data_IF_855827096747
#
_entry.id   IF_855827096747
#
_cell.length_a   1.000
_cell.length_b   1.000
_cell.length_c   1.000
_cell.angle_alpha   90.00
_cell.angle_beta   90.00
_cell.angle_gamma   90.00
#
_symmetry.space_group_name_H-M   'P 1'
#
loop_
_entity.id
_entity.type
_entity.pdbx_description
1 polymer ?
#
# COMPACT_ATOMS: atom_id res chain seq x y z
N UNK A 1 -17.62 -11.97 8.74
CA UNK A 1 -16.85 -10.70 7.47
C UNK A 1 -17.18 -9.42 8.13
N UNK A 2 -16.52 -8.67 8.49
CA UNK A 2 -16.78 -7.02 8.54
C UNK A 2 -15.75 -6.21 7.53
N UNK A 3 -16.26 -5.38 6.49
CA UNK A 3 -15.33 -4.44 6.13
C UNK A 3 -15.16 -3.25 6.36
N UNK A 4 -14.15 -2.75 7.43
CA UNK A 4 -13.55 -0.70 7.50
C UNK A 4 -12.52 -0.55 7.15
N UNK A 5 -12.69 0.76 7.37
CA UNK A 5 -11.27 1.60 7.13
C UNK A 5 -9.93 0.74 8.15
N UNK A 6 -9.07 0.86 7.37
CA UNK A 6 -7.46 0.23 8.22
C UNK A 6 -7.81 1.84 9.23
N UNK A 7 -6.77 0.89 10.51
CA UNK A 7 -5.93 2.33 11.63
C UNK A 7 -4.44 2.16 11.60
N UNK A 8 -4.55 2.87 12.38
CA UNK A 8 -2.62 2.50 13.05
C UNK A 8 -2.38 1.06 13.50
N UNK A 9 -3.44 0.41 14.35
CA UNK A 9 -3.43 -0.37 14.91
C UNK A 9 -2.79 -2.05 14.29
N UNK A 10 -3.34 -1.61 13.12
CA UNK A 10 -3.36 -2.70 11.58
C UNK A 10 -2.29 -2.58 11.15
N UNK A 11 -1.23 -1.98 11.25
CA UNK A 11 0.12 -1.44 10.39
C UNK A 11 0.62 -2.63 10.52
N UNK A 12 0.98 -3.07 11.30
CA UNK A 12 1.71 -4.54 10.99
C UNK A 12 1.20 -6.16 10.31
N UNK A 13 0.01 -6.03 10.10
CA UNK A 13 -0.59 -7.01 9.22
C UNK A 13 -0.60 -6.81 8.09
N UNK A 14 -1.66 -5.51 7.74
CA UNK A 14 -1.38 -4.02 6.84
C UNK A 14 -0.02 -4.55 5.92
N UNK A 15 0.92 -4.14 6.80
CA UNK A 15 2.45 -4.29 5.75
C UNK A 15 2.48 -5.76 5.11
N UNK A 16 2.14 -6.36 5.92
CA UNK A 16 2.44 -7.82 5.32
C UNK A 16 1.41 -8.29 4.44
N UNK A 17 0.30 -7.92 4.31
CA UNK A 17 -0.59 -8.00 3.45
C UNK A 17 -0.39 -7.22 1.79
N UNK A 18 -0.03 -6.08 2.00
CA UNK A 18 0.31 -5.06 1.13
C UNK A 18 1.73 -5.83 0.32
N UNK A 19 2.77 -6.13 1.04
CA UNK A 19 3.63 -6.91 0.88
C UNK A 19 4.26 -8.30 0.00
N UNK A 20 2.92 -8.93 0.63
CA UNK A 20 2.57 -10.52 -0.38
C UNK A 20 1.48 -9.83 -1.12
N UNK A 21 0.63 -8.73 -1.46
CA UNK A 21 0.18 -8.03 -3.09
C UNK A 21 0.92 -8.37 -4.15
N UNK A 22 2.14 -7.67 -4.06
CA UNK A 22 2.86 -7.06 -5.56
C UNK A 22 4.23 -7.45 -4.77
N UNK A 23 5.03 -8.91 -4.06
CA UNK A 23 5.99 -8.92 -3.84
C UNK A 23 7.26 -8.29 -4.63
N UNK A 24 7.43 -8.91 -5.85
CA UNK A 24 8.04 -8.70 -7.46
C UNK A 24 8.15 -6.98 -7.41
N UNK A 25 6.76 -6.30 -7.49
CA UNK A 25 6.86 -4.82 -8.20
C UNK A 25 7.46 -4.19 -6.93
N UNK A 26 6.68 -4.28 -5.74
CA UNK A 26 7.42 -3.93 -4.65
C UNK A 26 8.94 -3.74 -4.20
N UNK A 27 9.80 -4.92 -4.42
CA UNK A 27 11.06 -5.15 -4.69
C UNK A 27 11.64 -4.35 -5.61
N UNK A 28 10.86 -4.09 -6.55
CA UNK A 28 11.80 -3.29 -7.92
C UNK A 28 11.94 -1.99 -7.46
N UNK A 29 10.12 -1.74 -7.08
CA UNK A 29 10.33 -0.12 -6.61
C UNK A 29 11.28 0.31 -5.93
N UNK A 30 11.15 -0.25 -4.72
CA UNK A 30 12.18 0.27 -3.77
C UNK A 30 13.20 -0.35 -3.37
N UNK A 31 13.85 -0.89 -4.79
CA UNK A 31 15.06 -0.98 -5.36
C UNK A 31 15.93 -1.98 -3.96
N UNK A 32 15.68 -2.63 -3.53
CA UNK A 32 15.74 -3.04 -1.71
C UNK A 32 15.45 -4.44 -1.90
N UNK A 33 16.88 -5.34 -2.00
CA UNK A 33 16.88 -6.85 -1.82
C UNK A 33 15.89 -7.72 -0.62
N UNK A 34 16.29 -6.48 0.03
CA UNK A 34 15.58 -7.08 1.75
C UNK A 34 14.10 -6.86 2.59
N UNK A 35 13.49 -7.72 2.03
CA UNK A 35 11.97 -7.53 2.13
C UNK A 35 11.51 -7.23 3.56
N UNK A 36 12.44 -7.32 4.53
CA UNK A 36 12.29 -6.72 5.92
C UNK A 36 12.81 -4.85 5.94
N UNK A 37 13.26 -4.17 5.02
CA UNK A 37 13.27 -2.93 5.05
C UNK A 37 12.10 -2.44 4.16
N UNK A 38 11.82 -2.99 3.29
CA UNK A 38 10.12 -2.97 2.92
C UNK A 38 9.11 -3.00 3.85
N UNK A 39 9.12 -4.19 4.19
CA UNK A 39 7.91 -4.39 5.35
C UNK A 39 8.20 -2.92 6.75
N UNK A 40 9.25 -2.66 6.80
CA UNK A 40 9.61 -1.77 8.07
C UNK A 40 9.36 -0.36 7.64
N UNK A 41 9.13 0.17 6.42
CA UNK A 41 9.16 1.38 6.23
C UNK A 41 7.29 1.47 5.86
N UNK A 42 6.79 0.07 5.47
CA UNK A 42 5.35 0.03 5.40
C UNK A 42 4.69 0.06 6.58
N UNK A 43 5.43 -0.10 7.44
CA UNK A 43 4.63 -0.42 8.88
C UNK A 43 5.21 1.08 9.66
N UNK A 44 6.10 1.64 9.16
CA UNK A 44 6.16 3.31 9.75
C UNK A 44 5.20 3.90 8.97
N UNK A 45 4.98 3.74 7.68
CA UNK A 45 4.35 4.44 6.98
C UNK A 45 2.62 4.46 7.66
N UNK A 46 2.35 3.21 7.81
CA UNK A 46 0.72 3.06 8.13
C UNK A 46 0.57 3.35 9.42
N UNK A 47 1.42 3.73 9.94
CA UNK A 47 1.38 4.26 11.67
C UNK A 47 0.54 5.95 11.52
N UNK A 48 0.55 5.77 10.52
CA UNK A 48 -0.29 8.08 10.39
C UNK A 48 -1.11 7.74 8.88
N UNK A 49 -1.85 8.71 8.85
CA UNK A 49 -3.22 8.65 8.04
C UNK A 49 -2.73 8.58 6.54
N UNK A 50 -2.44 9.51 5.94
CA UNK A 50 -1.96 10.08 4.86
C UNK A 50 -1.11 9.18 3.88
N UNK A 51 -1.12 9.76 2.56
CA UNK A 51 -0.02 9.53 1.93
C UNK A 51 -0.62 8.03 1.15
N UNK A 52 -0.08 7.58 0.21
CA UNK A 52 -0.13 6.22 -0.63
C UNK A 52 0.03 5.12 0.69
N UNK A 53 0.48 5.43 1.40
CA UNK A 53 1.31 3.39 2.47
C UNK A 53 0.28 4.56 3.61
N UNK A 54 -0.11 5.61 3.89
CA UNK A 54 -0.70 5.87 5.26
C UNK A 54 -2.47 4.81 5.49
N UNK A 55 -2.76 4.58 6.50
CA UNK A 55 -3.61 3.72 6.78
C UNK A 55 -5.02 4.49 5.91
N UNK A 56 -5.46 5.09 6.49
CA UNK A 56 -6.76 6.22 5.30
C UNK A 56 -6.68 5.36 4.31
N UNK A 57 -5.54 5.06 3.40
CA UNK A 57 -5.59 4.58 1.83
C UNK A 57 -6.08 3.08 2.05
N UNK A 58 -6.52 2.71 3.14
CA UNK A 58 -6.56 1.15 3.18
C UNK A 58 -7.99 0.79 3.98
N UNK A 59 -8.03 -0.67 3.47
CA UNK A 59 -9.88 -1.11 4.01
C UNK A 59 -9.33 -2.47 4.12
N UNK A 60 -9.43 -2.87 5.00
CA UNK A 60 -9.40 -4.24 5.91
C UNK A 60 -10.50 -5.19 6.10
N UNK A 61 -10.77 -6.75 5.86
CA UNK A 61 -11.67 -7.28 5.71
C UNK A 61 -11.24 -7.74 7.50
N UNK A 62 -12.19 -8.08 8.08
CA UNK A 62 -12.06 -8.63 9.23
C UNK A 62 -13.50 -10.17 9.20
N UNK A 63 -12.74 -11.27 10.28
CA UNK A 63 -12.88 -11.77 10.44
C UNK A 63 -12.91 -12.41 11.99
N UNK A 64 -14.00 -12.75 12.88
CA UNK A 64 -13.65 -12.86 13.94
C UNK A 64 -12.71 -12.25 15.39
N UNK A 65 -12.80 -10.69 14.25
CA UNK A 65 -12.18 -9.68 14.78
C UNK A 65 -10.33 -9.67 14.47
N UNK A 66 -10.32 -10.25 13.34
CA UNK A 66 -9.20 -10.41 12.54
C UNK A 66 -8.86 -10.05 11.46
N UNK A 67 -7.68 -9.62 11.32
CA UNK A 67 -7.58 -8.73 9.93
C UNK A 67 -7.62 -10.00 8.92
N UNK A 68 -8.41 -10.01 8.10
CA UNK A 68 -8.21 -11.09 7.02
C UNK A 68 -7.33 -10.78 5.84
N UNK A 69 -7.82 -9.77 5.22
CA UNK A 69 -7.40 -9.02 3.92
C UNK A 69 -7.67 -7.69 4.34
N UNK A 70 -6.98 -7.30 2.98
CA UNK A 70 -6.29 -5.56 2.47
C UNK A 70 -7.05 -5.47 1.24
N UNK A 71 -7.58 -4.07 1.00
CA UNK A 71 -7.11 -3.46 -0.14
C UNK A 71 -6.95 -2.17 -0.57
N UNK A 72 -6.25 -1.14 -1.31
CA UNK A 72 -6.12 -0.06 -1.40
C UNK A 72 -6.85 0.35 -2.59
N UNK A 73 -7.30 1.68 -2.76
CA UNK A 73 -8.33 2.63 -4.13
C UNK A 73 -7.28 4.21 -3.86
N UNK A 74 -7.30 4.43 -5.48
CA UNK A 74 -7.09 5.34 -5.43
C UNK A 74 -7.58 5.75 -6.83
N UNK A 75 -8.09 7.30 -6.71
CA UNK A 75 -8.56 7.74 -7.87
C UNK A 75 -7.68 8.99 -9.35
N UNK A 76 -8.12 9.20 -10.31
CA UNK A 76 -7.38 9.96 -10.99
C UNK A 76 -7.15 11.21 -10.62
N UNK A 77 -7.66 11.79 -9.47
CA UNK A 77 -7.86 13.10 -9.04
C UNK A 77 -7.75 13.29 -7.70
N UNK A 78 -5.87 12.60 -7.10
CA UNK A 78 -5.24 12.34 -5.95
C UNK A 78 -4.76 14.03 -5.58
N UNK A 79 -5.23 14.61 -4.57
CA UNK A 79 -4.58 16.01 -4.47
C UNK A 79 -2.66 15.96 -4.00
N UNK A 80 -2.06 17.36 -4.58
CA UNK A 80 -1.13 16.84 -4.34
C UNK A 80 -0.68 16.73 -3.26
N UNK A 81 -1.30 17.11 -2.18
CA UNK A 81 -0.86 17.04 -0.19
C UNK A 81 -0.47 14.90 -0.34
N UNK A 82 -1.27 14.18 -1.15
CA UNK A 82 -1.68 12.82 -0.85
C UNK A 82 0.05 12.44 -1.31
N UNK A 83 0.34 12.96 -2.46
CA UNK A 83 1.60 12.61 -3.26
C UNK A 83 3.25 13.34 -2.06
N UNK A 84 2.82 14.37 -1.91
CA UNK A 84 3.65 15.30 -0.92
C UNK A 84 3.86 14.41 0.49
N UNK A 85 3.00 13.86 1.30
CA UNK A 85 2.59 12.78 2.23
C UNK A 85 3.63 12.08 1.63
N UNK A 86 3.57 11.24 1.11
CA UNK A 86 3.79 10.04 0.19
C UNK A 86 5.63 9.75 0.19
N UNK A 87 6.18 11.06 -0.72
CA UNK A 87 7.64 11.47 -0.77
C UNK A 87 8.00 12.17 0.39
N UNK A 88 7.68 12.78 1.39
CA UNK A 88 7.95 12.97 2.93
C UNK A 88 8.51 11.58 3.92
N UNK A 89 7.60 10.53 3.49
CA UNK A 89 7.84 9.23 4.39
C UNK A 89 8.91 9.04 3.90
N UNK A 90 8.79 8.61 2.64
CA UNK A 90 9.75 7.96 1.64
C UNK A 90 11.80 8.38 2.27
N UNK A 91 11.97 10.03 2.11
CA UNK A 91 12.65 10.40 2.44
C UNK A 91 12.99 10.64 3.61
N UNK A 92 12.32 10.24 4.78
CA UNK A 92 12.29 10.21 6.46
C UNK A 92 12.77 9.21 6.25
N UNK A 93 12.78 8.17 5.97
CA UNK A 93 12.58 6.68 5.91
C UNK A 93 13.80 6.53 5.15
N UNK A 94 14.30 6.15 3.75
CA UNK A 94 15.83 6.19 2.97
C UNK A 94 16.40 7.33 2.76
N UNK A 95 15.98 8.47 2.81
CA UNK A 95 17.13 9.62 2.53
C UNK A 95 16.49 10.13 1.20
N UNK A 96 17.07 11.21 1.14
CA UNK A 96 16.46 12.25 -0.41
C UNK A 96 16.60 10.77 -1.72
N UNK A 97 17.91 10.63 -1.67
CA UNK A 97 18.72 10.02 -2.88
C UNK A 97 17.96 9.01 -2.98
N UNK A 98 17.88 7.68 -2.07
CA UNK A 98 16.87 6.76 -2.44
C UNK A 98 15.30 7.13 -2.94
N UNK A 99 14.95 7.73 -1.76
CA UNK A 99 13.33 8.46 -2.04
C UNK A 99 13.25 8.97 -3.74
N UNK A 100 13.99 9.01 -3.84
CA UNK A 100 13.92 9.95 -5.13
C UNK A 100 14.21 8.46 -6.68
N UNK A 101 14.87 7.49 -6.16
CA UNK A 101 15.12 6.27 -6.86
C UNK A 101 13.85 5.80 -6.97
N UNK A 102 12.75 5.50 -5.52
CA UNK A 102 11.93 4.64 -5.51
C UNK A 102 10.63 5.38 -6.09
N UNK A 103 10.76 6.90 -5.84
CA UNK A 103 9.69 7.84 -6.67
C UNK A 103 10.13 7.20 -8.37
N UNK A 104 11.20 7.67 -8.94
CA UNK A 104 11.85 6.99 -10.72
C UNK A 104 10.73 5.53 -10.74
N UNK A 105 11.45 4.88 -10.11
CA UNK A 105 11.10 3.15 -10.68
C UNK A 105 9.40 3.01 -10.11
N UNK A 106 8.64 3.76 -9.31
CA UNK A 106 7.13 4.31 -9.53
C UNK A 106 6.57 4.87 -10.46
N UNK A 107 7.30 5.91 -11.08
CA UNK A 107 6.56 6.44 -12.09
C UNK A 107 6.72 5.74 -13.55
N UNK A 108 7.96 4.48 -13.43
CA UNK A 108 8.17 4.09 -14.41
C UNK A 108 6.67 2.59 -14.49
N UNK A 109 6.55 2.08 -13.34
CA UNK A 109 5.27 0.87 -13.27
C UNK A 109 3.97 1.96 -13.71
N UNK A 110 4.03 3.09 -13.13
CA UNK A 110 2.74 3.69 -13.47
C UNK A 110 2.35 3.86 -14.93
N UNK A 111 3.58 4.57 -15.48
CA UNK A 111 3.92 4.74 -17.14
C UNK A 111 3.13 3.47 -18.24
N UNK A 112 3.72 2.13 -17.69
CA UNK A 112 3.08 0.80 -17.98
C UNK A 112 1.60 1.06 -17.74
N UNK A 113 0.71 1.04 -17.13
CA UNK A 113 -0.55 1.56 -16.50
C UNK A 113 -1.75 2.52 -17.28
N UNK A 114 -2.99 1.75 -17.78
CA UNK A 114 -3.66 2.69 -18.30
C UNK A 114 -4.04 3.57 -17.47
N UNK A 115 -4.01 5.32 -18.05
CA UNK A 115 -4.18 6.38 -17.43
C UNK A 115 -6.30 6.23 -16.65
N UNK A 116 -6.25 6.19 -15.79
CA UNK A 116 -7.30 6.42 -15.15
C UNK A 116 -8.12 7.33 -15.64
N UNK A 117 -9.78 7.34 -16.34
CA UNK A 117 -10.79 8.19 -16.44
C UNK A 117 -11.22 8.66 -15.32
N UNK A 118 -11.98 9.96 -15.18
CA UNK A 118 -12.71 10.96 -13.70
C UNK A 118 -13.53 9.73 -13.45
N UNK A 119 -13.95 8.63 -13.47
CA UNK A 119 -14.98 7.72 -13.35
C UNK A 119 -14.82 6.78 -12.80
N UNK A 120 -13.40 6.13 -13.29
CA UNK A 120 -12.82 5.05 -12.37
C UNK A 120 -12.35 5.08 -11.30
N UNK A 121 -12.01 3.96 -10.58
CA UNK A 121 -11.19 3.89 -9.11
C UNK A 121 -10.43 2.33 -9.94
N UNK A 122 -9.05 2.75 -9.49
CA UNK A 122 -8.15 1.85 -9.47
C UNK A 122 -8.15 0.91 -8.11
N UNK A 123 -8.27 -0.16 -8.00
CA UNK A 123 -7.82 -1.30 -6.97
C UNK A 123 -6.39 -1.34 -6.69
N UNK A 124 -5.44 -1.31 -6.02
CA UNK A 124 -4.26 -1.17 -5.59
C UNK A 124 -4.59 -2.99 -4.38
N UNK A 125 -3.07 -2.64 -3.75
CA UNK A 125 -2.68 -3.90 -2.95
C UNK A 125 -3.69 -4.37 -2.63
N UNK A 126 -4.27 -5.88 -3.14
CA UNK A 126 -5.62 -6.41 -2.61
C UNK A 126 -5.14 -7.75 -2.59
N UNK A 127 -4.81 -8.17 -1.13
CA UNK A 127 -4.37 -8.90 -0.85
C UNK A 127 -5.35 -10.00 0.58
N UNK A 128 -5.07 -11.31 0.83
CA UNK A 128 -6.12 -12.04 1.61
C UNK A 128 -4.76 -13.08 2.58
N UNK A 129 -4.60 -13.23 3.48
CA UNK A 129 -3.89 -14.00 4.34
C UNK A 129 -4.29 -15.64 4.32
N UNK A 130 -3.29 -16.16 3.44
CA UNK A 130 -3.52 -17.83 3.30
C UNK A 130 -4.38 -18.62 4.04
N UNK A 131 -5.02 -18.36 5.36
CA UNK A 131 -5.56 -18.89 6.19
C UNK A 131 -7.18 -18.79 6.18
N UNK A 132 -7.24 -17.55 5.26
CA UNK A 132 -8.59 -17.08 4.77
C UNK A 132 -8.96 -16.89 3.74
N UNK A 133 -8.14 -17.50 2.82
CA UNK A 133 -8.26 -17.87 1.46
C UNK A 133 -9.36 -18.70 0.58
N UNK A 134 -9.66 -18.54 0.22
CA UNK A 134 -11.28 -19.81 -1.03
C UNK A 134 -12.61 -19.74 0.63
N UNK A 135 -12.65 -18.38 1.12
CA UNK A 135 -13.83 -18.32 1.93
C UNK A 135 -14.88 -17.69 1.46
N UNK A 136 -14.62 -16.81 0.20
CA UNK A 136 -15.42 -15.38 0.07
C UNK A 136 -14.71 -13.68 0.35
N UNK A 137 -13.33 -13.82 0.82
CA UNK A 137 -13.16 -12.52 0.94
C UNK A 137 -13.07 -11.63 -0.04
N UNK A 138 -12.02 -12.23 -1.18
CA UNK A 138 -12.27 -11.43 -2.36
C UNK A 138 -13.10 -11.15 -3.33
N UNK A 139 -14.37 -11.90 -3.14
CA UNK A 139 -16.11 -11.15 -3.93
C UNK A 139 -16.62 -10.72 -3.36
#
# INVERSE_FOLDING_TARGET
MLNRQANQSDASLLSQLIYDSAPVALGATFNINAKLSVLNFLVSSLLTSDGQYGFENHWVAEIDNQVAGCLSTWHSDLPDSFHQATLIKLTHFYGAAHALSVVQASQALQDCIPKLENHELCIGHFAVFAKYQRRGIAT
#
